data_IF_873667880825
#
_entry.id   IF_873667880825
#
_cell.length_a   1.000
_cell.length_b   1.000
_cell.length_c   1.000
_cell.angle_alpha   90.00
_cell.angle_beta   90.00
_cell.angle_gamma   90.00
#
_symmetry.space_group_name_H-M   'P 1'
#
loop_
_entity.id
_entity.type
_entity.pdbx_description
1 polymer ?
#
# COMPACT_ATOMS: atom_id res chain seq x y z
N UNK A 1 -32.69 43.22 -87.57
CA UNK A 1 -32.50 41.72 -87.78
C UNK A 1 -31.20 41.77 -86.48
N UNK A 2 -31.59 41.19 -85.16
CA UNK A 2 -30.88 40.72 -84.16
C UNK A 2 -30.89 39.62 -83.86
N UNK A 3 -29.99 38.49 -84.10
CA UNK A 3 -30.03 36.82 -83.64
C UNK A 3 -29.53 36.76 -82.06
N UNK A 4 -30.56 36.73 -81.79
CA UNK A 4 -29.83 36.13 -79.39
C UNK A 4 -29.64 34.87 -79.44
N UNK A 5 -28.19 33.98 -79.84
CA UNK A 5 -27.43 33.29 -79.02
C UNK A 5 -27.89 32.93 -77.83
N UNK A 6 -28.55 31.88 -77.65
CA UNK A 6 -28.94 31.16 -75.71
C UNK A 6 -27.56 30.53 -75.58
N UNK A 7 -27.21 30.57 -74.60
CA UNK A 7 -26.28 30.20 -73.79
C UNK A 7 -26.65 29.18 -73.56
N UNK A 8 -26.40 27.55 -73.82
CA UNK A 8 -26.96 26.37 -72.40
C UNK A 8 -25.58 26.13 -71.44
N UNK A 9 -26.47 26.04 -70.43
CA UNK A 9 -25.42 25.85 -68.85
C UNK A 9 -25.39 24.60 -69.05
N UNK A 10 -24.23 23.62 -69.13
CA UNK A 10 -23.97 22.62 -68.95
C UNK A 10 -24.18 22.06 -67.46
N UNK A 11 -25.11 21.11 -66.90
CA UNK A 11 -24.46 21.33 -65.73
C UNK A 11 -24.03 20.01 -65.13
N UNK A 12 -22.83 20.50 -64.38
CA UNK A 12 -21.41 19.23 -63.94
C UNK A 12 -22.81 18.58 -62.99
N UNK A 13 -22.25 16.72 -63.00
CA UNK A 13 -22.71 15.66 -61.83
C UNK A 13 -22.28 16.05 -60.89
N UNK A 14 -22.60 15.89 -59.52
CA UNK A 14 -22.29 16.18 -58.19
C UNK A 14 -22.13 14.69 -57.93
N UNK A 15 -20.99 14.20 -57.76
CA UNK A 15 -20.75 12.89 -57.25
C UNK A 15 -21.11 12.94 -55.50
N UNK A 16 -21.61 12.42 -54.83
CA UNK A 16 -22.32 12.30 -53.47
C UNK A 16 -21.38 10.82 -53.38
N UNK A 17 -20.03 11.23 -52.64
CA UNK A 17 -19.45 10.44 -51.90
C UNK A 17 -20.17 9.76 -50.83
N UNK A 18 -21.04 8.65 -50.46
CA UNK A 18 -21.52 8.54 -49.34
C UNK A 18 -20.17 7.78 -48.40
N UNK A 19 -20.00 8.40 -47.62
CA UNK A 19 -18.82 7.59 -46.55
C UNK A 19 -19.49 6.55 -45.99
N UNK A 20 -18.52 5.18 -45.83
CA UNK A 20 -19.21 4.00 -45.21
C UNK A 20 -19.39 4.22 -43.48
N UNK A 21 -20.41 4.74 -43.20
CA UNK A 21 -21.27 4.84 -42.11
C UNK A 21 -21.20 3.07 -41.01
N UNK A 22 -20.42 2.67 -39.74
CA UNK A 22 -20.55 1.99 -39.39
C UNK A 22 -19.71 0.29 -39.97
N UNK A 23 -18.44 0.88 -39.02
CA UNK A 23 -17.39 -0.65 -38.74
C UNK A 23 -16.77 -0.08 -37.04
N UNK A 24 -16.57 0.87 -36.50
CA UNK A 24 -15.63 1.31 -35.63
C UNK A 24 -16.63 1.68 -34.15
N UNK A 25 -17.99 1.49 -34.31
CA UNK A 25 -18.79 1.08 -32.72
C UNK A 25 -18.94 -0.69 -31.92
N UNK A 26 -18.69 -1.43 -33.17
CA UNK A 26 -18.64 -2.88 -32.52
C UNK A 26 -17.28 -3.14 -31.84
N UNK A 27 -15.86 -2.81 -32.65
CA UNK A 27 -14.83 -3.14 -32.03
C UNK A 27 -14.64 -2.32 -30.41
N UNK A 28 -15.00 -0.65 -30.53
CA UNK A 28 -15.37 -0.35 -29.42
C UNK A 28 -16.09 -0.38 -27.89
N UNK A 29 -17.33 -1.12 -28.12
CA UNK A 29 -18.19 -1.84 -27.57
C UNK A 29 -17.74 -2.99 -27.08
N UNK A 30 -16.99 -3.58 -27.40
CA UNK A 30 -16.14 -5.28 -27.19
C UNK A 30 -15.22 -4.83 -26.12
N UNK A 31 -14.69 -3.57 -26.65
CA UNK A 31 -12.99 -3.21 -25.63
C UNK A 31 -14.07 -3.10 -24.20
N UNK A 32 -15.13 -1.78 -24.46
CA UNK A 32 -15.36 -1.36 -23.25
C UNK A 32 -16.26 -2.92 -22.28
N UNK A 33 -16.77 -3.24 -22.98
CA UNK A 33 -17.58 -4.64 -22.27
C UNK A 33 -16.08 -5.45 -21.74
N UNK A 34 -15.36 -5.56 -22.51
CA UNK A 34 -14.12 -6.54 -21.74
C UNK A 34 -13.84 -5.78 -20.40
N UNK A 35 -13.51 -4.63 -21.01
CA UNK A 35 -12.98 -3.58 -19.69
C UNK A 35 -13.75 -3.88 -18.54
N UNK A 36 -15.74 -3.72 -18.91
CA UNK A 36 -16.42 -4.15 -17.56
C UNK A 36 -16.25 -4.86 -17.04
N UNK A 37 -16.48 -6.15 -17.84
CA UNK A 37 -16.03 -7.38 -17.13
C UNK A 37 -14.35 -8.25 -16.00
N UNK A 38 -13.46 -6.84 -16.90
CA UNK A 38 -12.17 -7.23 -16.14
C UNK A 38 -12.55 -6.19 -14.59
N UNK A 39 -13.26 -5.20 -14.65
CA UNK A 39 -13.58 -4.13 -13.47
C UNK A 39 -14.22 -5.55 -12.54
N UNK A 40 -15.76 -6.00 -13.23
CA UNK A 40 -16.31 -6.98 -12.17
C UNK A 40 -15.81 -8.00 -11.81
N UNK A 41 -14.95 -8.92 -11.98
CA UNK A 41 -13.80 -9.73 -11.67
C UNK A 41 -12.84 -9.39 -10.98
N UNK A 42 -12.61 -7.52 -10.90
CA UNK A 42 -11.70 -7.38 -9.83
C UNK A 42 -12.28 -7.13 -8.09
N UNK A 43 -13.56 -7.54 -8.34
CA UNK A 43 -14.30 -6.99 -6.92
C UNK A 43 -14.53 -7.99 -6.12
N UNK A 44 -13.75 -9.20 -6.51
CA UNK A 44 -14.67 -10.34 -5.72
C UNK A 44 -12.70 -11.05 -4.97
N UNK A 45 -11.71 -10.23 -5.01
CA UNK A 45 -10.90 -10.95 -4.10
C UNK A 45 -10.48 -10.38 -2.95
N UNK A 46 -11.70 -9.44 -2.19
CA UNK A 46 -11.67 -8.83 -0.81
C UNK A 46 -12.61 -9.92 -0.08
N UNK A 47 -12.22 -10.59 0.36
CA UNK A 47 -12.50 -11.59 1.75
C UNK A 47 -13.18 -11.20 2.71
N UNK A 48 -14.19 -11.16 3.80
CA UNK A 48 -14.52 -10.38 4.47
C UNK A 48 -12.93 -10.00 5.85
N UNK A 49 -13.10 -8.90 5.97
CA UNK A 49 -12.04 -8.47 6.74
C UNK A 49 -12.21 -9.18 8.13
N UNK A 50 -13.03 -9.34 8.31
CA UNK A 50 -13.66 -9.51 9.88
C UNK A 50 -13.09 -11.19 9.96
N UNK A 51 -12.96 -12.35 9.03
CA UNK A 51 -12.56 -13.52 8.99
C UNK A 51 -11.04 -13.77 8.41
N UNK A 52 -10.70 -12.77 7.97
CA UNK A 52 -9.45 -12.80 7.17
C UNK A 52 -8.20 -12.82 8.66
N UNK A 53 -6.91 -14.01 8.07
CA UNK A 53 -6.07 -14.67 9.13
C UNK A 53 -5.32 -13.18 9.30
N UNK A 54 -4.87 -13.41 11.00
CA UNK A 54 -3.96 -12.91 11.81
C UNK A 54 -3.54 -13.83 12.73
N UNK A 55 -3.25 -14.69 12.59
CA UNK A 55 -2.14 -15.81 13.23
C UNK A 55 -1.18 -15.47 12.72
N UNK A 56 -0.05 -16.18 13.43
CA UNK A 56 1.30 -16.13 13.17
C UNK A 56 1.79 -16.63 11.55
N UNK A 57 2.47 -16.29 10.86
CA UNK A 57 3.12 -16.41 9.51
C UNK A 57 4.11 -17.78 9.96
N UNK A 58 4.53 -17.84 11.03
CA UNK A 58 5.69 -18.69 11.71
C UNK A 58 7.47 -18.16 10.79
N UNK A 59 7.23 -16.65 10.01
CA UNK A 59 8.76 -16.23 9.82
C UNK A 59 9.48 -15.96 10.95
N UNK A 60 9.25 -15.72 12.06
CA UNK A 60 9.75 -14.79 13.16
C UNK A 60 10.77 -16.02 14.01
N UNK A 61 11.84 -15.38 14.75
CA UNK A 61 12.35 -16.53 15.65
C UNK A 61 11.62 -16.83 16.65
N UNK A 62 11.36 -18.52 17.45
CA UNK A 62 10.67 -18.56 18.45
C UNK A 62 11.55 -17.71 19.62
N UNK A 63 10.55 -16.66 20.03
CA UNK A 63 11.13 -15.98 21.57
C UNK A 63 11.56 -16.74 23.00
N UNK A 64 10.97 -18.03 23.22
CA UNK A 64 11.19 -19.12 23.92
C UNK A 64 12.28 -19.79 23.48
N UNK A 65 13.15 -19.80 22.62
CA UNK A 65 14.43 -20.76 21.71
C UNK A 65 15.06 -19.56 21.57
N UNK A 66 15.19 -18.32 21.37
CA UNK A 66 15.97 -17.31 20.84
C UNK A 66 16.66 -16.74 22.04
N UNK A 67 17.67 -16.82 22.97
CA UNK A 67 18.37 -15.93 23.47
C UNK A 67 18.65 -14.22 23.44
N UNK A 68 19.31 -14.35 22.17
CA UNK A 68 19.80 -13.18 21.44
C UNK A 68 18.53 -11.72 21.20
N UNK A 69 18.89 -10.75 21.34
CA UNK A 69 17.83 -9.90 21.08
C UNK A 69 17.72 -9.43 19.29
N UNK A 70 16.42 -9.36 19.07
CA UNK A 70 16.35 -9.54 17.50
C UNK A 70 15.20 -8.04 17.49
N UNK A 71 15.22 -7.78 16.51
CA UNK A 71 14.66 -6.56 15.58
C UNK A 71 14.57 -6.84 14.05
N UNK A 72 12.51 -7.16 13.90
CA UNK A 72 12.54 -6.82 12.49
C UNK A 72 11.54 -5.70 11.90
N UNK A 73 11.98 -5.74 10.83
CA UNK A 73 10.76 -4.89 10.07
C UNK A 73 9.77 -5.46 8.81
N UNK A 74 9.10 -5.46 9.21
CA UNK A 74 7.94 -6.39 8.02
C UNK A 74 7.21 -5.70 7.36
N UNK A 75 6.69 -6.05 6.43
CA UNK A 75 5.63 -5.82 5.52
C UNK A 75 4.95 -6.46 4.83
N UNK A 76 3.75 -6.08 4.39
CA UNK A 76 2.44 -7.13 3.55
C UNK A 76 1.91 -6.42 3.08
N UNK A 77 0.98 -7.03 1.83
CA UNK A 77 0.44 -6.10 1.23
C UNK A 77 -0.87 -5.76 1.82
N UNK A 78 -1.32 -4.47 1.31
CA UNK A 78 -2.35 -3.69 2.19
C UNK A 78 -3.80 -3.80 1.44
N UNK A 79 -4.38 -4.18 2.49
CA UNK A 79 -5.75 -4.92 2.45
C UNK A 79 -6.52 -4.63 1.08
N UNK A 80 -7.14 -5.78 0.42
CA UNK A 80 -7.97 -5.46 -0.79
C UNK A 80 -7.25 -4.99 -1.83
N UNK A 81 -7.79 -4.40 -2.99
CA UNK A 81 -6.95 -3.77 -4.37
C UNK A 81 -5.81 -2.79 -4.05
N UNK A 82 -5.67 -2.10 -2.79
CA UNK A 82 -4.83 -1.64 -2.59
C UNK A 82 -3.10 -2.34 -2.20
N UNK A 83 -3.42 -3.60 -1.73
CA UNK A 83 -2.59 -4.31 -2.16
C UNK A 83 -1.77 -4.45 -3.10
N UNK A 84 -2.20 -4.56 -4.46
CA UNK A 84 -1.56 -4.29 -5.78
C UNK A 84 -0.58 -3.41 -5.97
N UNK A 85 -0.86 -2.09 -5.38
CA UNK A 85 0.60 -1.49 -5.19
C UNK A 85 1.22 -0.55 -3.94
N UNK A 86 0.45 -1.00 -2.96
CA UNK A 86 0.89 -0.73 -1.23
C UNK A 86 1.22 -1.89 -0.67
N UNK A 87 1.98 -1.49 0.46
CA UNK A 87 2.30 -2.02 1.70
C UNK A 87 1.98 -2.05 3.02
N UNK A 88 1.59 -2.44 3.77
CA UNK A 88 1.48 -2.02 5.61
C UNK A 88 2.91 -2.42 6.26
N UNK A 89 4.00 -1.17 6.84
CA UNK A 89 4.85 -2.03 7.48
C UNK A 89 4.48 -1.92 8.99
N UNK A 90 5.20 -2.90 9.95
CA UNK A 90 5.82 -2.34 11.53
C UNK A 90 6.56 -3.10 11.57
N UNK A 91 7.17 -2.92 12.81
CA UNK A 91 8.28 -3.00 13.86
C UNK A 91 8.03 -3.99 14.64
N UNK A 92 8.73 -4.85 14.92
CA UNK A 92 8.73 -6.08 16.08
C UNK A 92 10.03 -5.99 16.17
N UNK A 93 10.32 -6.03 17.93
CA UNK A 93 11.73 -6.26 19.12
C UNK A 93 11.21 -7.20 19.81
N UNK A 94 12.54 -8.30 20.51
CA UNK A 94 12.35 -8.73 21.53
C UNK A 94 13.94 -8.55 22.44
N UNK A 95 14.21 -8.36 23.26
CA UNK A 95 15.62 -7.95 23.87
C UNK A 95 16.08 -9.32 24.13
N UNK A 96 17.91 -9.35 24.35
CA UNK A 96 18.29 -10.41 25.44
C UNK A 96 17.23 -11.08 26.53
N UNK A 97 16.71 -12.44 26.51
CA UNK A 97 16.10 -12.97 27.55
C UNK A 97 14.93 -13.00 27.68
N UNK A 98 14.22 -11.71 26.79
CA UNK A 98 12.85 -12.00 26.56
C UNK A 98 12.32 -12.56 25.89
N UNK A 99 11.01 -13.32 26.25
CA UNK A 99 10.45 -14.48 25.70
C UNK A 99 8.90 -14.04 25.04
N UNK A 100 9.29 -12.33 24.61
CA UNK A 100 7.94 -12.39 23.90
C UNK A 100 8.53 -11.22 23.21
N UNK A 101 7.60 -11.21 22.04
CA UNK A 101 7.92 -9.23 21.03
C UNK A 101 7.14 -8.09 21.57
N UNK A 102 7.47 -7.05 21.20
CA UNK A 102 7.09 -6.14 21.22
C UNK A 102 6.72 -5.54 19.57
N UNK A 103 5.52 -5.34 19.36
CA UNK A 103 4.48 -5.09 18.35
C UNK A 103 4.68 -3.44 18.46
N UNK A 104 5.59 -2.57 17.30
CA UNK A 104 5.26 -1.16 17.20
C UNK A 104 4.66 -0.95 15.82
N UNK A 105 3.46 -0.70 15.70
CA UNK A 105 2.20 -0.69 15.12
C UNK A 105 1.63 0.53 14.34
N UNK A 106 1.12 1.15 13.33
CA UNK A 106 0.18 2.05 13.43
C UNK A 106 -1.26 1.76 12.58
N UNK A 107 -2.24 1.87 13.31
CA UNK A 107 -3.49 0.91 12.98
C UNK A 107 -4.61 2.51 12.62
N UNK A 108 -4.88 2.63 11.21
CA UNK A 108 -5.48 3.40 11.04
C UNK A 108 -7.03 3.56 11.82
N UNK A 109 -7.68 2.14 12.06
CA UNK A 109 -9.52 2.08 12.35
C UNK A 109 -9.21 2.22 14.03
N UNK A 110 -8.38 2.09 14.29
CA UNK A 110 -8.21 2.48 16.26
C UNK A 110 -8.85 3.68 16.70
N UNK A 111 -8.72 4.83 15.16
CA UNK A 111 -8.88 6.07 15.69
C UNK A 111 -10.61 6.38 15.20
N UNK A 112 -11.10 5.58 14.46
CA UNK A 112 -12.65 5.53 14.84
C UNK A 112 -13.34 5.41 15.91
N UNK A 113 -12.57 4.35 16.95
CA UNK A 113 -12.99 4.06 18.02
C UNK A 113 -12.23 5.25 19.59
N UNK A 114 -11.71 6.67 18.91
CA UNK A 114 -11.38 7.38 19.85
C UNK A 114 -10.09 6.56 19.98
N UNK A 115 -8.95 6.36 19.79
CA UNK A 115 -7.71 5.50 20.53
C UNK A 115 -6.74 5.75 19.70
N UNK A 116 -5.31 6.26 19.97
CA UNK A 116 -4.26 6.09 19.60
C UNK A 116 -4.44 5.13 18.66
N UNK A 117 -3.80 5.60 17.08
CA UNK A 117 -3.45 4.81 15.99
C UNK A 117 -2.32 4.10 15.87
N UNK A 118 -0.89 4.98 16.39
CA UNK A 118 0.18 3.99 17.30
C UNK A 118 -0.35 3.71 18.42
N UNK A 119 0.55 2.04 18.28
CA UNK A 119 0.35 1.55 19.85
C UNK A 119 1.34 0.79 19.88
N UNK A 120 1.94 -0.07 20.87
CA UNK A 120 3.00 -0.78 21.28
C UNK A 120 2.53 -1.58 22.25
N UNK A 121 2.74 -3.18 21.48
CA UNK A 121 1.55 -4.04 22.54
C UNK A 121 2.62 -5.39 22.11
N UNK A 122 2.75 -6.13 23.13
CA UNK A 122 3.16 -7.65 23.12
C UNK A 122 1.77 -8.51 22.42
N UNK A 123 3.10 -9.18 21.11
CA UNK A 123 1.90 -9.90 20.16
C UNK A 123 2.59 -10.65 19.41
N UNK A 124 2.28 -11.56 18.29
CA UNK A 124 2.99 -11.71 17.41
C UNK A 124 3.55 -11.40 16.31
N UNK A 125 5.11 -11.36 16.72
CA UNK A 125 5.62 -10.73 15.19
C UNK A 125 4.95 -10.50 13.72
N UNK A 126 5.01 -11.39 13.27
CA UNK A 126 4.68 -11.90 11.83
C UNK A 126 3.48 -12.29 12.02
N UNK A 127 2.36 -12.11 12.09
CA UNK A 127 1.09 -12.38 11.86
C UNK A 127 0.38 -12.03 10.31
N UNK A 128 -0.22 -12.48 10.06
CA UNK A 128 -0.70 -12.11 8.69
C UNK A 128 -1.23 -10.78 9.15
N UNK A 129 -1.45 -10.05 8.07
CA UNK A 129 -2.09 -8.77 7.38
C UNK A 129 -3.38 -8.88 6.85
N UNK A 130 -3.93 -9.37 7.78
CA UNK A 130 -5.62 -9.87 7.03
C UNK A 130 -5.72 -11.12 5.83
N UNK A 131 -5.03 -12.33 6.10
CA UNK A 131 -4.62 -12.82 5.32
C UNK A 131 -3.30 -12.50 4.33
N UNK A 132 -2.57 -11.62 4.19
CA UNK A 132 -1.72 -11.47 3.35
C UNK A 132 -0.55 -11.84 4.48
N UNK A 133 0.50 -12.01 3.60
CA UNK A 133 1.62 -13.01 4.41
C UNK A 133 2.70 -12.31 4.32
N UNK A 134 3.35 -11.73 5.75
CA UNK A 134 4.18 -10.78 5.59
C UNK A 134 5.38 -11.31 5.06
N UNK A 135 6.32 -10.84 5.42
CA UNK A 135 7.80 -10.57 4.68
C UNK A 135 8.62 -9.46 5.27
N UNK A 136 9.84 -9.97 5.60
CA UNK A 136 11.20 -9.53 6.29
C UNK A 136 11.43 -8.47 5.58
N UNK A 137 11.47 -7.19 5.95
CA UNK A 137 11.87 -6.04 5.27
C UNK A 137 13.46 -5.99 5.83
N UNK A 138 13.68 -5.60 7.00
CA UNK A 138 15.12 -6.02 7.80
C UNK A 138 14.93 -6.18 8.74
N UNK A 139 16.38 -6.94 9.08
CA UNK A 139 16.35 -7.86 10.66
C UNK A 139 17.97 -7.47 10.92
N UNK A 140 17.70 -7.30 12.04
CA UNK A 140 19.25 -6.93 12.88
C UNK A 140 18.92 -8.40 14.16
N UNK A 141 19.69 -8.69 14.68
CA UNK A 141 20.13 -9.84 15.60
C UNK A 141 21.28 -9.98 16.53
N UNK A 142 21.45 -10.30 17.87
CA UNK A 142 22.76 -10.46 18.68
C UNK A 142 23.16 -9.54 19.06
N UNK A 143 24.55 -9.09 19.43
CA UNK A 143 25.04 -8.35 19.45
C UNK A 143 24.85 -6.53 19.28
N UNK A 144 24.62 -5.65 20.52
CA UNK A 144 24.49 -4.19 19.93
C UNK A 144 22.93 -4.18 19.89
N UNK A 145 21.57 -5.13 19.47
CA UNK A 145 20.95 -4.79 18.95
C UNK A 145 19.68 -4.14 20.23
N UNK A 146 20.13 -4.42 21.24
CA UNK A 146 19.56 -3.82 22.65
C UNK A 146 19.51 -2.70 22.57
N UNK A 147 20.57 -1.69 22.03
CA UNK A 147 20.97 -0.41 21.86
C UNK A 147 20.14 -0.19 21.16
N UNK A 148 20.07 -0.74 19.91
CA UNK A 148 18.67 -0.45 18.08
C UNK A 148 17.32 -0.39 19.09
N UNK A 149 16.92 -1.66 19.95
CA UNK A 149 15.60 -1.74 20.21
C UNK A 149 15.58 -0.11 21.05
N UNK A 150 16.56 0.21 22.09
CA UNK A 150 16.49 1.49 22.87
C UNK A 150 16.07 2.57 21.92
N UNK A 151 16.96 2.72 21.07
CA UNK A 151 16.95 3.80 19.91
C UNK A 151 15.44 3.98 19.28
N UNK A 152 14.79 2.82 18.70
CA UNK A 152 13.52 2.25 17.72
C UNK A 152 13.05 3.16 19.15
N UNK A 153 12.50 2.33 20.31
CA UNK A 153 11.56 2.92 21.10
C UNK A 153 11.72 3.97 21.81
N UNK A 154 12.32 4.76 21.99
CA UNK A 154 12.50 6.33 22.03
C UNK A 154 12.08 6.89 20.74
N UNK A 155 12.64 6.69 19.20
CA UNK A 155 11.91 7.27 18.59
C UNK A 155 10.16 6.71 18.29
N UNK A 156 9.53 5.99 18.58
CA UNK A 156 8.44 5.62 18.78
C UNK A 156 7.32 5.96 19.23
N UNK A 157 7.96 6.60 20.93
CA UNK A 157 7.71 7.35 21.98
C UNK A 157 7.50 8.87 21.23
N UNK A 158 8.45 9.25 21.21
CA UNK A 158 8.36 10.79 20.03
C UNK A 158 7.47 10.83 19.08
N UNK A 159 7.09 9.79 18.16
CA UNK A 159 6.21 9.72 16.75
C UNK A 159 5.14 10.86 17.47
N UNK A 160 5.14 11.70 16.00
CA UNK A 160 4.28 12.95 16.43
C UNK A 160 2.68 12.73 15.89
N UNK A 161 2.64 11.89 15.04
CA UNK A 161 0.78 11.95 14.71
C UNK A 161 0.48 10.21 15.22
N UNK A 162 0.91 10.38 16.40
CA UNK A 162 0.08 9.13 17.09
C UNK A 162 -1.70 9.09 17.19
N UNK A 163 -2.11 9.89 17.10
CA UNK A 163 -3.86 9.90 16.71
C UNK A 163 -4.14 10.39 15.31
N UNK A 164 -3.46 10.51 14.74
CA UNK A 164 -3.63 11.35 13.01
C UNK A 164 -3.56 9.87 12.18
N UNK A 165 -4.31 9.44 11.51
CA UNK A 165 -3.98 8.47 10.38
C UNK A 165 -4.83 8.85 8.98
N UNK A 166 -4.25 9.01 7.97
CA UNK A 166 -4.30 9.72 6.33
C UNK A 166 -4.10 8.16 5.58
N UNK A 167 -4.55 7.54 4.99
CA UNK A 167 -4.33 6.70 4.01
C UNK A 167 -3.45 6.99 3.00
N UNK A 168 -3.39 8.18 2.72
CA UNK A 168 -2.47 8.74 1.56
C UNK A 168 -3.14 10.33 1.92
N UNK A 169 -1.42 11.38 1.34
CA UNK A 169 -0.05 10.81 1.31
C UNK A 169 0.32 10.12 2.96
N UNK A 170 0.00 10.49 4.20
CA UNK A 170 0.02 10.04 5.01
C UNK A 170 -0.51 11.21 5.90
N UNK A 171 -0.34 11.21 7.90
CA UNK A 171 0.96 9.62 8.27
C UNK A 171 0.15 8.65 8.12
N UNK A 172 0.52 7.67 8.13
CA UNK A 172 0.28 6.07 7.80
C UNK A 172 1.31 4.94 8.48
N UNK A 173 0.94 3.88 8.62
CA UNK A 173 2.05 2.50 8.74
C UNK A 173 3.38 3.02 8.23
N UNK A 174 3.27 3.17 6.94
CA UNK A 174 4.64 3.48 6.31
C UNK A 174 5.02 4.46 6.59
N UNK A 175 4.26 5.90 7.09
CA UNK A 175 5.25 6.93 7.43
C UNK A 175 5.44 6.85 8.94
N UNK A 176 5.05 5.91 9.56
CA UNK A 176 5.43 5.40 11.59
C UNK A 176 7.05 4.70 10.98
N UNK A 177 7.07 3.97 10.30
CA UNK A 177 8.43 3.39 9.27
C UNK A 177 9.70 4.02 9.12
N UNK A 178 8.89 4.73 8.09
CA UNK A 178 9.99 5.47 7.77
C UNK A 178 10.13 6.82 8.74
N UNK A 179 9.37 7.54 10.07
CA UNK A 179 9.91 8.01 10.48
C UNK A 179 10.69 7.38 11.42
N UNK A 180 10.62 6.19 11.73
CA UNK A 180 11.98 5.28 12.66
C UNK A 180 12.67 5.54 11.75
N UNK A 181 13.02 4.75 10.84
CA UNK A 181 14.57 4.77 9.57
C UNK A 181 15.40 6.19 9.88
N UNK A 182 13.89 6.99 9.51
CA UNK A 182 15.20 8.65 9.79
C UNK A 182 15.85 8.98 11.24
N UNK A 183 14.94 8.60 12.22
CA UNK A 183 15.36 9.34 14.01
C UNK A 183 16.56 8.39 14.10
N UNK A 184 16.48 6.96 13.20
CA UNK A 184 17.06 5.49 13.85
C UNK A 184 18.47 4.93 12.63
N UNK A 185 19.47 5.93 12.19
CA UNK A 185 19.85 5.46 10.91
C UNK A 185 20.74 4.25 11.00
N UNK A 186 21.09 3.43 12.41
CA UNK A 186 22.05 2.74 12.34
C UNK A 186 20.67 1.21 12.28
N UNK A 187 19.07 1.51 12.24
CA UNK A 187 18.26 0.76 11.53
C UNK A 187 18.60 0.17 9.83
N UNK A 188 19.22 1.04 9.12
CA UNK A 188 19.91 0.68 8.04
C UNK A 188 18.61 -0.01 7.39
N UNK A 189 17.41 1.16 7.42
CA UNK A 189 15.99 0.79 7.00
C UNK A 189 16.15 1.07 5.21
N UNK A 190 15.85 0.77 3.97
CA UNK A 190 15.38 0.89 2.82
C UNK A 190 13.83 0.54 2.73
N UNK A 191 13.26 1.09 2.50
CA UNK A 191 11.55 0.85 2.59
C UNK A 191 11.10 0.75 0.88
N UNK A 192 10.81 0.27 0.34
CA UNK A 192 9.92 -0.43 -1.07
C UNK A 192 9.16 0.81 -1.69
N UNK A 193 8.99 1.52 -2.71
CA UNK A 193 8.20 2.06 -3.15
C UNK A 193 6.71 1.95 -3.07
N UNK A 194 6.32 0.68 -2.93
CA UNK A 194 5.28 0.01 -2.41
C UNK A 194 4.73 0.72 -0.82
N UNK A 195 6.00 1.31 -0.06
CA UNK A 195 5.58 1.97 1.42
C UNK A 195 4.99 3.06 1.26
N UNK A 196 4.03 3.68 0.37
CA UNK A 196 3.62 4.15 0.38
C UNK A 196 3.21 5.35 1.22
N UNK A 197 3.57 6.52 1.58
CA UNK A 197 3.76 7.51 2.28
C UNK A 197 4.83 7.51 3.31
N UNK A 198 6.04 6.61 3.37
CA UNK A 198 6.97 6.58 4.07
C UNK A 198 7.90 8.08 4.38
N UNK A 199 7.85 8.22 3.01
CA UNK A 199 8.53 10.07 3.07
C UNK A 199 7.68 10.83 3.64
N UNK A 200 6.12 10.94 3.52
CA UNK A 200 5.67 11.71 4.56
C UNK A 200 6.00 12.41 5.65
N UNK A 201 6.11 13.76 5.16
CA UNK A 201 6.47 15.16 6.64
C UNK A 201 5.83 16.14 6.52
N UNK A 202 5.08 16.46 7.79
CA UNK A 202 4.58 17.54 7.45
C UNK A 202 5.36 19.41 7.54
N UNK A 203 5.07 19.93 6.15
CA UNK A 203 5.87 20.79 6.59
C UNK A 203 5.58 21.88 7.44
N UNK A 204 6.27 22.30 8.64
CA UNK A 204 5.88 22.96 9.72
C UNK A 204 5.64 24.32 8.83
#
# INVERSE_FOLDING_TARGET
AQMIQRKRHSATPTVRYRLPRHRCDVGLRRVLLCLAVLAVAGCSSGGDWRSASREPAGIAPDPLRTQEAVLQVYGADAWGWRGWFAIHTWIAAKRTGETSYRVYDVIGWRGYGGQPVMRITRDHPDRYWFGEKPVVLKEHRGAGVDALIDAVDKAARAYPWKTTYRVFPGPNSNTFTGWIARQVPELDLDLPLSAIGSGYHSAY
#
